data_IF_302369660950
#
_entry.id   IF_302369660950
#
_cell.length_a   1.000
_cell.length_b   1.000
_cell.length_c   1.000
_cell.angle_alpha   90.00
_cell.angle_beta   90.00
_cell.angle_gamma   90.00
#
_symmetry.space_group_name_H-M   'P 1'
#
loop_
_entity.id
_entity.type
_entity.pdbx_description
1 polymer ?
#
# COMPACT_ATOMS: atom_id res chain seq x y z
N UNK A 1 -0.17 5.67 -2.93
CA UNK A 1 0.12 3.88 -3.45
C UNK A 1 1.31 3.25 -3.18
N UNK A 2 2.40 3.88 -3.60
CA UNK A 2 3.92 2.94 -3.54
C UNK A 2 4.36 2.56 -2.50
N UNK A 3 4.14 3.73 -1.10
CA UNK A 3 4.55 3.29 0.52
C UNK A 3 3.44 2.37 0.69
N UNK A 4 2.41 2.41 0.26
CA UNK A 4 1.42 0.67 1.01
C UNK A 4 1.75 -0.35 0.67
N UNK A 5 2.23 -0.38 -0.91
CA UNK A 5 2.89 -1.67 -1.84
C UNK A 5 4.56 -2.05 -0.95
N UNK A 6 4.92 -0.96 -0.44
CA UNK A 6 6.55 -1.41 0.10
C UNK A 6 6.31 -1.78 1.49
N UNK A 7 5.57 -1.30 3.01
CA UNK A 7 5.18 -1.55 3.89
C UNK A 7 3.99 -2.77 3.74
N UNK A 8 3.43 -3.41 2.33
CA UNK A 8 2.94 -4.28 2.82
C UNK A 8 3.83 -5.28 2.29
N UNK A 9 4.77 -5.29 2.14
CA UNK A 9 5.93 -6.69 1.61
C UNK A 9 6.25 -6.76 2.84
N UNK A 10 6.83 -5.94 4.23
CA UNK A 10 6.92 -5.56 5.08
C UNK A 10 6.65 -6.85 6.58
N UNK A 11 5.05 -6.26 6.15
CA UNK A 11 4.34 -6.88 6.96
C UNK A 11 3.66 -8.31 6.45
N UNK A 12 3.96 -8.86 4.92
CA UNK A 12 3.95 -10.21 4.83
C UNK A 12 4.65 -10.85 4.67
N UNK A 13 5.97 -10.19 5.19
CA UNK A 13 7.35 -11.05 5.59
C UNK A 13 7.26 -11.42 6.54
N UNK A 14 6.17 -10.97 7.91
CA UNK A 14 5.80 -11.35 8.79
C UNK A 14 4.44 -11.43 9.24
N UNK A 15 3.88 -12.20 8.23
CA UNK A 15 2.38 -12.96 8.18
C UNK A 15 1.15 -12.02 8.55
N UNK A 16 1.68 -10.61 8.81
CA UNK A 16 0.53 -9.40 9.14
C UNK A 16 -0.35 -9.11 7.78
N UNK A 17 -1.41 -9.77 7.85
CA UNK A 17 -2.35 -9.40 6.61
C UNK A 17 -3.22 -7.80 7.08
N UNK A 18 -2.83 -6.65 8.04
CA UNK A 18 -3.45 -5.71 8.32
C UNK A 18 -2.42 -5.05 9.21
N UNK A 19 -1.87 -4.07 9.01
CA UNK A 19 -0.96 -3.01 9.56
C UNK A 19 -1.29 -1.62 9.66
N UNK A 20 -0.28 -0.70 10.63
CA UNK A 20 -0.71 0.67 10.34
C UNK A 20 0.37 1.31 9.46
N UNK A 21 -0.03 2.40 8.63
CA UNK A 21 1.26 3.18 8.04
C UNK A 21 0.73 4.63 8.43
N UNK A 22 1.77 5.71 8.07
CA UNK A 22 1.51 6.53 9.15
C UNK A 22 0.23 7.64 9.65
N UNK A 23 0.15 6.44 11.07
CA UNK A 23 -1.19 6.01 11.93
C UNK A 23 -2.65 5.54 11.55
N UNK A 24 -2.46 5.65 9.91
CA UNK A 24 -4.22 4.52 9.60
C UNK A 24 -3.61 3.17 9.22
N UNK A 25 -5.04 2.39 9.29
CA UNK A 25 -4.84 1.06 9.16
C UNK A 25 -4.90 0.79 7.65
N UNK A 26 -3.89 0.15 6.98
CA UNK A 26 -3.81 -0.33 5.79
C UNK A 26 -3.91 -2.30 5.76
N UNK A 27 -5.08 -2.21 4.92
CA UNK A 27 -5.90 -3.79 5.05
C UNK A 27 -5.72 -4.02 3.82
N UNK A 28 -6.53 -5.55 3.45
CA UNK A 28 -5.92 -5.89 2.26
C UNK A 28 -7.15 -4.95 1.05
N UNK A 29 -8.26 -4.63 1.19
CA UNK A 29 -8.58 -3.61 0.57
C UNK A 29 -8.00 -2.09 -0.01
N UNK A 30 -7.41 -1.71 0.95
CA UNK A 30 -6.54 -0.67 0.33
C UNK A 30 -5.14 -1.44 -0.36
N UNK A 31 -4.31 -2.21 0.16
CA UNK A 31 -3.42 -2.75 -0.47
C UNK A 31 -4.08 -2.95 -1.91
N UNK A 32 -5.29 -3.66 -2.70
CA UNK A 32 -5.47 -3.79 -3.83
C UNK A 32 -5.69 -2.94 -4.20
N UNK A 33 -5.93 -1.37 -3.75
CA UNK A 33 -6.75 -0.34 -4.64
C UNK A 33 -5.08 0.31 -4.72
N UNK A 34 -3.89 0.31 -3.94
CA UNK A 34 -2.32 0.78 -4.17
C UNK A 34 -2.23 0.10 -5.34
N UNK A 35 -2.17 -0.92 -5.49
CA UNK A 35 -2.04 -1.80 -6.60
C UNK A 35 -2.57 -1.19 -7.88
N UNK A 36 -3.78 -1.05 -7.85
CA UNK A 36 -5.28 -0.63 -9.01
C UNK A 36 -4.47 0.83 -9.57
N UNK A 37 -4.18 1.47 -8.37
CA UNK A 37 -3.60 3.14 -8.84
C UNK A 37 -2.20 2.92 -9.42
N UNK A 38 -1.25 2.36 -8.88
CA UNK A 38 -0.02 2.12 -9.55
C UNK A 38 -0.10 1.40 -11.51
N UNK A 39 -0.47 0.22 -11.50
CA UNK A 39 -1.38 -0.18 -12.58
C UNK A 39 -1.98 0.31 -13.77
N UNK A 40 -2.48 1.60 -13.26
CA UNK A 40 -3.33 2.46 -13.92
C UNK A 40 -2.80 3.85 -14.18
N UNK A 41 -2.00 4.45 -13.29
CA UNK A 41 -0.52 5.51 -14.13
C UNK A 41 0.23 5.02 -12.82
N UNK A 42 2.04 4.95 -13.18
CA UNK A 42 3.14 4.44 -12.67
C UNK A 42 3.65 5.89 -12.12
N UNK A 43 3.03 7.43 -12.68
CA UNK A 43 3.29 8.49 -11.64
C UNK A 43 2.44 9.21 -11.13
N UNK A 44 1.14 8.33 -10.77
CA UNK A 44 0.39 9.03 -9.76
C UNK A 44 0.48 8.86 -8.12
N UNK A 45 1.61 8.44 -7.91
CA UNK A 45 2.25 8.92 -6.70
C UNK A 45 2.51 10.05 -5.91
N UNK A 46 2.94 10.94 -7.00
CA UNK A 46 3.48 12.40 -7.07
C UNK A 46 2.36 13.17 -6.47
N UNK A 47 1.17 13.80 -5.71
CA UNK A 47 0.82 14.65 -5.47
C UNK A 47 1.87 15.91 -4.70
N UNK A 48 2.21 16.66 -5.92
CA UNK A 48 3.22 18.26 -5.68
C UNK A 48 2.04 19.04 -5.18
#
# INVERSE_FOLDING_TARGET
ARRVLAAEKDATAQGIGAFALDGRMVDPPVIQRARDIIATDPGAGLGV
#
